data_IF_733484490611
#
_entry.id   IF_733484490611
#
_cell.length_a   1.000
_cell.length_b   1.000
_cell.length_c   1.000
_cell.angle_alpha   90.00
_cell.angle_beta   90.00
_cell.angle_gamma   90.00
#
_symmetry.space_group_name_H-M   'P 1'
#
loop_
_entity.id
_entity.type
_entity.pdbx_description
1 polymer ?
#
# COMPACT_ATOMS: atom_id res chain seq x y z
N UNK A 1 4.12 32.49 4.51
CA UNK A 1 3.15 31.95 5.95
C UNK A 1 3.33 30.24 5.87
N UNK A 2 3.51 29.47 5.00
CA UNK A 2 3.11 28.30 4.81
C UNK A 2 4.55 27.61 4.91
N UNK A 3 5.79 27.92 4.15
CA UNK A 3 7.26 27.67 4.43
C UNK A 3 7.87 27.46 5.54
N UNK A 4 7.62 28.80 6.08
CA UNK A 4 7.88 29.16 8.17
C UNK A 4 7.71 27.24 8.75
N UNK A 5 6.51 27.46 8.57
CA UNK A 5 5.67 26.63 9.39
C UNK A 5 6.72 25.01 8.58
N UNK A 6 6.42 24.36 7.74
CA UNK A 6 7.50 23.21 7.31
C UNK A 6 9.03 23.48 7.57
N UNK A 7 9.35 24.77 7.86
CA UNK A 7 10.87 24.53 8.14
C UNK A 7 10.55 24.55 9.54
N UNK A 8 10.22 25.20 10.65
CA UNK A 8 10.02 25.14 11.43
C UNK A 8 9.86 23.43 12.23
N UNK A 9 8.58 22.47 11.74
CA UNK A 9 8.32 21.18 11.72
C UNK A 9 9.40 20.41 11.45
N UNK A 10 10.48 20.57 9.99
CA UNK A 10 11.77 20.06 10.32
C UNK A 10 12.55 20.15 11.15
N UNK A 11 12.86 21.53 11.61
CA UNK A 11 13.62 21.65 12.51
C UNK A 11 13.61 21.48 13.59
N UNK A 12 12.10 20.90 14.14
CA UNK A 12 11.85 20.08 15.30
C UNK A 12 11.83 18.80 14.96
N UNK A 13 12.54 18.18 14.37
CA UNK A 13 12.81 16.54 14.02
C UNK A 13 11.73 16.30 13.22
N UNK A 14 10.40 16.72 12.88
CA UNK A 14 8.94 15.97 12.96
C UNK A 14 8.78 16.28 10.81
N UNK A 15 10.12 16.63 10.43
CA UNK A 15 9.81 16.43 9.32
C UNK A 15 9.49 15.26 7.92
N UNK A 16 9.65 13.97 9.07
CA UNK A 16 8.85 12.83 8.36
C UNK A 16 7.73 12.71 7.87
N UNK A 17 6.64 13.88 8.35
CA UNK A 17 5.16 14.03 8.26
C UNK A 17 5.16 14.61 7.01
N UNK A 18 5.95 14.92 6.35
CA UNK A 18 6.00 15.54 4.99
C UNK A 18 7.49 15.34 4.18
N UNK A 19 8.33 14.03 4.88
CA UNK A 19 8.75 12.66 4.15
C UNK A 19 7.92 11.69 3.37
N UNK A 20 7.02 12.23 2.85
CA UNK A 20 6.49 11.57 1.82
C UNK A 20 7.09 11.57 0.84
N UNK A 21 7.91 12.33 0.12
CA UNK A 21 8.90 12.13 -0.58
C UNK A 21 9.43 10.56 -0.98
N UNK A 22 9.14 10.15 -1.73
CA UNK A 22 9.22 8.38 -2.41
C UNK A 22 11.16 8.26 -2.16
N UNK A 23 11.53 8.05 -1.02
CA UNK A 23 12.80 7.75 -0.51
C UNK A 23 13.49 7.52 -1.38
N UNK A 24 14.65 8.44 -2.77
CA UNK A 24 14.98 7.41 -3.90
C UNK A 24 16.40 6.43 -2.49
N UNK A 25 15.85 5.25 -3.17
CA UNK A 25 17.14 4.57 -2.76
C UNK A 25 18.38 4.63 -3.33
N UNK A 26 19.57 4.81 -2.90
CA UNK A 26 20.88 4.56 -2.70
C UNK A 26 21.19 4.71 -4.80
N UNK A 27 20.80 4.30 -5.34
CA UNK A 27 20.66 4.05 -6.81
C UNK A 27 19.31 5.15 -7.84
N UNK A 28 19.08 5.76 -6.66
CA UNK A 28 18.26 7.35 -7.42
C UNK A 28 17.11 7.05 -7.53
N UNK A 29 16.72 5.26 -7.87
CA UNK A 29 15.30 5.05 -8.12
C UNK A 29 14.43 5.25 -6.89
N UNK A 30 13.49 5.51 -7.24
CA UNK A 30 12.09 5.39 -5.61
C UNK A 30 12.16 4.01 -5.39
N UNK A 31 11.64 4.05 -4.33
CA UNK A 31 11.10 2.46 -3.37
C UNK A 31 9.79 2.04 -4.88
N UNK A 32 8.84 2.77 -4.96
CA UNK A 32 8.27 2.17 -5.88
C UNK A 32 8.84 1.44 -7.13
N UNK A 33 9.38 2.37 -7.74
CA UNK A 33 10.45 2.21 -9.04
C UNK A 33 11.20 0.49 -8.79
N UNK A 34 11.39 0.52 -7.70
CA UNK A 34 12.40 -0.62 -7.55
C UNK A 34 11.75 -2.28 -7.50
N UNK A 35 10.28 -1.65 -6.15
CA UNK A 35 9.61 -2.63 -6.01
C UNK A 35 8.55 -2.96 -7.64
N UNK A 36 8.36 -1.82 -8.45
CA UNK A 36 7.33 -2.40 -9.41
C UNK A 36 8.41 -3.46 -10.55
N UNK A 37 9.79 -2.79 -10.60
CA UNK A 37 10.63 -4.16 -11.62
C UNK A 37 10.69 -5.04 -11.05
N UNK A 38 10.97 -5.34 -9.48
CA UNK A 38 10.96 -7.02 -9.15
C UNK A 38 9.29 -7.63 -9.45
N UNK A 39 8.48 -7.12 -9.41
CA UNK A 39 7.37 -7.38 -9.27
C UNK A 39 7.46 -8.02 -11.25
N UNK A 40 7.38 -6.52 -12.46
CA UNK A 40 7.46 -6.71 -13.60
C UNK A 40 8.44 -7.95 -14.35
N UNK A 41 9.69 -8.32 -13.84
CA UNK A 41 10.53 -9.10 -13.90
C UNK A 41 9.89 -10.92 -13.76
N UNK A 42 9.19 -10.78 -12.44
CA UNK A 42 8.96 -11.80 -11.88
C UNK A 42 7.33 -12.56 -12.19
N UNK A 43 6.74 -11.98 -12.69
CA UNK A 43 5.41 -12.12 -12.86
C UNK A 43 4.83 -12.19 -14.47
N UNK A 44 4.47 -13.01 -15.26
CA UNK A 44 3.47 -12.36 -16.73
C UNK A 44 2.88 -11.52 -16.75
N UNK A 45 2.41 -10.85 -17.89
CA UNK A 45 2.00 -9.33 -18.07
C UNK A 45 -0.07 -9.62 -17.23
N UNK A 46 -0.72 -10.82 -17.68
CA UNK A 46 -1.54 -11.24 -17.43
C UNK A 46 -1.58 -11.37 -15.43
N UNK A 47 -0.60 -11.13 -14.75
CA UNK A 47 -0.73 -11.31 -13.40
C UNK A 47 -1.37 -10.11 -12.44
N UNK A 48 -1.79 -10.37 -11.57
CA UNK A 48 -2.27 -9.01 -10.75
C UNK A 48 -1.70 -9.14 -9.83
N UNK A 49 -2.00 -7.83 -9.07
CA UNK A 49 -1.02 -7.25 -8.00
C UNK A 49 -2.33 -6.42 -6.93
N UNK A 50 -1.90 -6.68 -5.75
CA UNK A 50 -2.84 -5.44 -4.90
C UNK A 50 -1.41 -4.30 -4.00
N UNK A 51 -1.87 -3.37 -3.55
CA UNK A 51 -1.51 -2.56 -2.37
C UNK A 51 -2.03 -2.00 -1.73
N UNK A 52 -1.67 -1.84 -0.56
CA UNK A 52 -2.12 -1.31 0.79
C UNK A 52 -1.01 -0.50 0.96
N UNK A 53 -2.16 0.96 1.51
CA UNK A 53 -1.16 2.33 2.05
C UNK A 53 -0.78 3.29 0.80
N UNK A 54 -0.59 4.43 0.52
CA UNK A 54 -0.71 5.51 -0.13
C UNK A 54 0.56 5.43 -0.81
N UNK A 55 1.86 5.12 0.09
CA UNK A 55 3.15 4.77 -0.75
C UNK A 55 3.14 3.59 -1.89
N UNK A 56 2.36 3.13 -1.92
CA UNK A 56 2.75 1.36 -2.31
C UNK A 56 1.44 1.80 -3.79
N UNK A 57 0.51 2.29 -3.63
CA UNK A 57 -0.17 2.66 -4.99
C UNK A 57 0.92 2.66 -6.58
N UNK A 58 1.69 3.50 -6.67
CA UNK A 58 2.51 3.47 -7.65
C UNK A 58 3.21 2.31 -8.38
N UNK A 59 3.14 1.22 -7.49
CA UNK A 59 3.36 -0.10 -8.05
C UNK A 59 3.01 -0.73 -9.26
N UNK A 60 1.63 0.24 -9.23
CA UNK A 60 0.37 -0.48 -10.53
C UNK A 60 1.41 -0.42 -12.13
N UNK A 61 1.64 1.09 -11.51
CA UNK A 61 2.39 2.03 -13.08
C UNK A 61 3.76 1.52 -13.17
N UNK A 62 4.64 1.15 -12.25
CA UNK A 62 5.66 0.18 -12.35
C UNK A 62 6.21 -1.25 -12.74
N UNK A 63 5.18 -2.02 -12.19
CA UNK A 63 5.28 -3.59 -12.32
C UNK A 63 4.20 -3.76 -13.64
N UNK A 64 3.65 -2.51 -14.22
CA UNK A 64 2.77 -2.58 -15.59
C UNK A 64 1.40 -3.88 -15.14
N UNK A 65 1.59 -3.81 -13.94
CA UNK A 65 0.39 -4.93 -13.66
C UNK A 65 -0.99 -4.63 -12.88
N UNK A 66 -1.92 -5.45 -13.33
CA UNK A 66 -3.68 -4.93 -13.12
C UNK A 66 -3.75 -4.80 -11.38
N UNK A 67 -4.69 -4.29 -10.73
CA UNK A 67 -4.95 -4.82 -9.41
C UNK A 67 -5.76 -5.87 -9.58
N UNK A 68 -5.37 -6.90 -8.55
CA UNK A 68 -6.31 -8.12 -8.45
C UNK A 68 -8.54 -7.69 -8.26
N UNK A 69 -8.60 -6.21 -7.80
CA UNK A 69 -9.65 -6.08 -7.67
C UNK A 69 -10.20 -4.71 -8.34
N UNK A 70 -11.54 -4.73 -8.41
CA UNK A 70 -11.85 -3.36 -8.80
C UNK A 70 -11.23 -1.98 -8.36
N UNK A 71 -11.02 -2.37 -7.07
CA UNK A 71 -10.74 -1.20 -5.59
C UNK A 71 -9.03 -1.45 -5.41
N UNK A 72 -8.99 -0.42 -6.59
CA UNK A 72 -6.96 -0.15 -6.21
C UNK A 72 -6.43 1.09 -5.56
N UNK A 73 -7.08 1.65 -4.66
CA UNK A 73 -7.09 2.98 -3.43
C UNK A 73 -7.94 2.25 -2.06
N UNK A 74 -7.02 1.78 -1.21
CA UNK A 74 -7.89 2.14 0.20
C UNK A 74 -8.29 2.99 0.45
N UNK A 75 -7.81 3.93 0.39
CA UNK A 75 -8.40 5.71 1.01
C UNK A 75 -9.28 5.89 0.56
N UNK A 76 -10.91 6.29 1.85
CA UNK A 76 -11.86 6.75 0.77
C UNK A 76 -12.69 5.87 0.57
N UNK A 77 -12.26 4.40 -0.35
CA UNK A 77 -12.95 3.10 -0.41
C UNK A 77 -13.09 2.27 0.76
N UNK A 78 -11.99 1.25 1.31
CA UNK A 78 -11.96 0.90 2.21
C UNK A 78 -11.30 1.13 3.26
N UNK A 79 -11.30 2.55 3.63
CA UNK A 79 -11.23 2.77 4.85
C UNK A 79 -12.00 4.50 4.97
N UNK A 80 -12.02 5.49 5.64
CA UNK A 80 -12.92 6.40 5.88
C UNK A 80 -11.74 7.46 4.95
N UNK A 81 -12.30 8.54 4.65
CA UNK A 81 -11.21 9.73 3.46
C UNK A 81 -10.08 10.14 4.79
N UNK A 82 -9.38 10.80 4.61
CA UNK A 82 -8.21 11.22 5.22
C UNK A 82 -9.41 12.53 5.70
N UNK A 83 -9.47 13.05 7.30
CA UNK A 83 -9.83 14.19 7.14
C UNK A 83 -8.86 15.16 7.46
N UNK A 84 -7.70 14.99 6.72
CA UNK A 84 -6.50 16.09 6.65
C UNK A 84 -6.55 17.27 5.96
N UNK A 85 -8.01 17.87 6.06
CA UNK A 85 -8.71 18.89 5.14
C UNK A 85 -7.72 19.92 5.87
N UNK A 86 -7.68 19.93 7.40
CA UNK A 86 -6.92 20.76 8.43
C UNK A 86 -6.06 20.54 9.24
N UNK A 87 -4.90 21.10 9.17
CA UNK A 87 -3.93 21.02 9.97
C UNK A 87 -3.44 20.10 11.86
N UNK A 88 -4.76 19.73 11.81
CA UNK A 88 -4.85 19.23 13.33
C UNK A 88 -4.91 17.34 13.28
N UNK A 89 -4.53 16.81 14.49
CA UNK A 89 -4.50 15.40 14.68
C UNK A 89 -6.06 14.71 14.48
N UNK A 90 -6.46 14.62 13.15
CA UNK A 90 -7.44 14.36 12.48
C UNK A 90 -7.26 12.71 13.44
N UNK A 91 -8.15 11.89 13.24
CA UNK A 91 -8.20 10.25 13.65
C UNK A 91 -7.70 9.16 12.71
N UNK A 92 -6.77 9.91 11.80
CA UNK A 92 -6.63 8.96 10.68
C UNK A 92 -7.69 8.01 10.04
N UNK A 93 -7.44 7.52 8.46
CA UNK A 93 -8.09 6.41 7.85
C UNK A 93 -8.29 5.55 9.16
N UNK A 94 -9.39 4.96 8.88
CA UNK A 94 -10.55 4.02 9.69
C UNK A 94 -10.60 2.72 8.82
N UNK A 95 -10.64 1.53 8.60
CA UNK A 95 -11.61 0.28 7.87
C UNK A 95 -12.78 1.05 7.81
N UNK A 96 -13.52 0.39 6.63
CA UNK A 96 -14.77 0.30 6.63
C UNK A 96 -15.29 -0.99 6.17
N UNK A 97 -16.04 -1.51 7.23
CA UNK A 97 -16.28 -2.90 6.64
C UNK A 97 -17.70 -2.61 5.50
N UNK A 98 -18.49 -3.63 4.83
CA UNK A 98 -19.25 -3.96 4.21
C UNK A 98 -18.73 -4.09 2.49
N UNK A 99 -20.31 -3.56 1.87
CA UNK A 99 -20.02 -4.26 0.21
C UNK A 99 -18.73 -4.42 0.04
N UNK A 100 -17.94 -3.15 -0.15
CA UNK A 100 -17.04 -2.95 -0.81
C UNK A 100 -15.81 -3.72 -0.37
N UNK A 101 -15.52 -4.38 1.09
CA UNK A 101 -14.61 -4.84 1.44
C UNK A 101 -15.28 -6.29 1.31
N UNK A 102 -15.96 -6.77 1.35
CA UNK A 102 -16.91 -8.09 0.87
C UNK A 102 -16.61 -8.21 -0.61
N UNK A 103 -16.76 -7.69 -1.40
CA UNK A 103 -16.30 -7.55 -2.78
C UNK A 103 -14.57 -7.98 -3.06
N UNK A 104 -13.44 -6.99 -1.95
CA UNK A 104 -12.35 -6.94 -2.46
C UNK A 104 -12.26 -8.24 -2.28
N UNK A 105 -12.90 -8.92 -0.86
CA UNK A 105 -12.76 -10.22 -0.46
C UNK A 105 -12.95 -11.68 -1.09
N UNK A 106 -13.64 -11.45 -2.18
CA UNK A 106 -14.34 -12.19 -3.08
C UNK A 106 -13.51 -12.19 -4.52
N UNK A 107 -13.25 -11.02 -4.82
CA UNK A 107 -12.17 -10.98 -5.77
C UNK A 107 -10.75 -11.16 -5.31
N UNK A 108 -10.49 -11.27 -4.10
CA UNK A 108 -9.11 -11.82 -3.77
C UNK A 108 -9.11 -12.94 -3.90
N UNK A 109 -10.34 -13.64 -3.57
CA UNK A 109 -10.45 -15.27 -3.21
C UNK A 109 -10.27 -15.50 -5.00
N UNK A 110 -11.35 -15.26 -5.81
CA UNK A 110 -11.15 -15.88 -7.32
C UNK A 110 -10.16 -15.52 -7.63
N UNK A 111 -8.90 -14.79 -7.58
CA UNK A 111 -7.86 -14.64 -8.19
C UNK A 111 -6.88 -13.73 -7.61
N UNK A 112 -6.38 -14.62 -6.52
CA UNK A 112 -5.09 -13.77 -5.32
C UNK A 112 -4.39 -13.62 -6.43
N UNK A 113 -3.84 -12.20 -5.81
CA UNK A 113 -2.61 -11.21 -6.29
C UNK A 113 -1.40 -12.17 -6.56
N UNK A 114 -0.45 -12.09 -7.43
CA UNK A 114 0.67 -12.86 -7.21
C UNK A 114 1.67 -12.13 -6.43
N UNK A 115 1.38 -10.68 -6.11
CA UNK A 115 1.75 -9.86 -5.30
C UNK A 115 0.99 -8.87 -4.48
N UNK A 116 1.52 -8.84 -3.36
CA UNK A 116 0.57 -7.97 -2.60
C UNK A 116 2.08 -6.95 -1.65
N UNK A 117 1.78 -5.72 -2.23
CA UNK A 117 2.38 -4.45 -1.80
C UNK A 117 1.86 -3.56 -0.28
N UNK A 118 2.95 -3.92 0.80
CA UNK A 118 2.11 -3.04 2.17
C UNK A 118 3.43 -1.70 2.19
N UNK A 119 2.58 -0.74 2.42
CA UNK A 119 3.24 0.38 2.87
C UNK A 119 2.18 0.89 4.49
N UNK A 120 3.08 1.53 5.20
CA UNK A 120 2.73 1.71 6.70
C UNK A 120 2.46 3.12 6.28
N UNK A 121 2.11 3.71 5.67
CA UNK A 121 1.53 4.85 5.33
C UNK A 121 0.33 5.30 5.94
N UNK A 122 -0.66 4.46 6.21
CA UNK A 122 -1.39 4.77 6.68
C UNK A 122 -1.41 4.66 8.25
N UNK A 123 -0.50 4.57 8.72
CA UNK A 123 -0.14 4.96 10.12
C UNK A 123 1.15 6.10 10.59
N UNK A 124 1.98 5.62 9.22
CA UNK A 124 3.07 6.75 9.54
C UNK A 124 3.03 7.76 8.60
N UNK A 125 1.58 8.33 7.53
CA UNK A 125 1.70 9.94 6.63
C UNK A 125 0.24 10.34 7.30
N UNK A 126 -1.18 8.92 7.68
CA UNK A 126 -1.98 9.62 8.03
C UNK A 126 -2.38 9.59 9.37
N UNK A 127 -1.32 8.92 10.53
CA UNK A 127 -1.52 8.63 11.98
C UNK A 127 -2.80 8.48 12.25
N UNK A 128 -3.28 7.03 10.90
CA UNK A 128 -4.21 5.94 11.68
C UNK A 128 -3.67 4.74 12.84
N UNK A 129 -3.96 4.57 13.82
CA UNK A 129 -4.01 3.90 14.70
C UNK A 129 -5.21 3.11 15.31
N UNK A 130 -5.13 1.35 15.45
CA UNK A 130 -3.52 0.91 14.87
C UNK A 130 -4.18 1.20 13.24
N UNK A 131 -3.03 0.70 12.19
CA UNK A 131 -3.19 0.37 10.70
C UNK A 131 -4.19 -0.34 10.36
N UNK A 132 -5.67 0.34 9.45
CA UNK A 132 -7.00 -0.17 8.96
C UNK A 132 -6.85 -1.47 8.71
N UNK A 133 -5.58 -1.82 8.24
CA UNK A 133 -5.19 -3.61 7.72
C UNK A 133 -5.46 -4.30 8.89
N UNK A 134 -5.25 -4.19 9.92
CA UNK A 134 -4.99 -4.72 10.97
C UNK A 134 -6.83 -5.09 11.45
N UNK A 135 -7.39 -4.28 10.91
CA UNK A 135 -9.06 -4.37 11.63
C UNK A 135 -9.72 -4.92 10.53
N UNK A 136 -9.30 -5.08 8.94
CA UNK A 136 -9.37 -5.74 7.42
C UNK A 136 -9.07 -7.51 7.53
N UNK A 137 -9.80 -8.06 9.00
CA UNK A 137 -8.96 -9.50 9.41
C UNK A 137 -8.80 -10.52 8.17
N UNK A 138 -10.08 -10.70 7.64
CA UNK A 138 -10.45 -11.90 6.32
C UNK A 138 -8.97 -11.68 5.23
N UNK A 139 -8.65 -10.04 4.80
CA UNK A 139 -7.42 -9.97 4.08
C UNK A 139 -6.39 -10.03 4.87
N UNK A 140 -6.03 -9.97 6.28
CA UNK A 140 -5.03 -9.72 7.00
C UNK A 140 -4.72 -11.27 6.97
N UNK A 141 -5.59 -12.16 7.24
CA UNK A 141 -5.55 -13.50 7.54
C UNK A 141 -5.09 -14.30 6.38
N UNK A 142 -5.96 -14.34 5.21
CA UNK A 142 -5.28 -14.34 3.50
C UNK A 142 -3.19 -14.28 3.82
N UNK A 143 -3.13 -12.56 3.88
CA UNK A 143 -1.90 -12.40 3.59
C UNK A 143 -0.74 -13.09 4.70
N UNK A 144 -1.22 -13.35 5.77
CA UNK A 144 -1.00 -14.26 6.96
C UNK A 144 -0.44 -15.55 6.22
N UNK A 145 -1.25 -16.38 5.42
CA UNK A 145 -1.83 -17.89 5.03
C UNK A 145 -0.79 -18.33 4.24
N UNK A 146 -0.85 -17.19 2.81
CA UNK A 146 -0.71 -17.33 1.82
C UNK A 146 0.26 -16.74 1.48
N UNK A 147 1.30 -15.66 2.25
CA UNK A 147 2.15 -14.56 1.41
C UNK A 147 3.61 -14.82 1.86
N UNK A 148 4.19 -14.13 1.53
CA UNK A 148 6.02 -14.30 2.38
C UNK A 148 6.60 -12.93 1.94
N UNK A 149 6.69 -12.16 2.50
CA UNK A 149 7.96 -10.80 2.53
C UNK A 149 9.18 -11.51 1.46
N UNK A 150 9.12 -11.09 0.35
CA UNK A 150 10.25 -11.56 -0.35
C UNK A 150 11.40 -9.83 -0.39
N UNK A 151 10.53 -9.25 -0.64
CA UNK A 151 11.60 -8.07 -0.52
C UNK A 151 10.98 -6.98 0.18
N UNK A 152 11.99 -5.97 0.37
CA UNK A 152 11.99 -4.59 1.32
C UNK A 152 12.67 -3.46 0.26
N UNK A 153 11.96 -2.76 0.03
CA UNK A 153 11.96 -1.29 -0.99
C UNK A 153 11.88 0.08 0.11
N UNK A 154 12.79 0.50 0.83
CA UNK A 154 12.05 1.89 1.92
C UNK A 154 11.04 0.91 2.49
N UNK A 155 9.85 1.97 2.87
CA UNK A 155 8.67 1.74 3.67
C UNK A 155 7.93 0.60 3.04
N UNK A 156 8.28 0.07 1.99
CA UNK A 156 7.50 -0.96 0.86
C UNK A 156 7.80 -2.06 1.10
N UNK A 157 6.68 -3.32 1.55
CA UNK A 157 7.05 -4.63 2.04
C UNK A 157 5.77 -5.04 0.72
N UNK A 158 7.08 -5.81 -0.16
CA UNK A 158 6.80 -6.72 -1.43
C UNK A 158 6.08 -8.26 -0.93
N UNK A 159 5.29 -8.64 -0.98
CA UNK A 159 5.05 -9.94 -0.62
C UNK A 159 4.20 -10.65 -1.45
N UNK A 160 5.51 -11.94 -1.50
CA UNK A 160 5.24 -12.91 -2.98
C UNK A 160 3.86 -14.06 -2.25
N UNK A 161 3.06 -14.16 -3.04
CA UNK A 161 2.05 -15.57 -2.79
C UNK A 161 2.93 -16.89 -2.69
N UNK A 162 2.86 -17.85 -1.81
CA UNK A 162 3.38 -18.96 -1.86
C UNK A 162 3.29 -19.86 -2.56
N UNK A 163 2.02 -20.13 -3.17
CA UNK A 163 1.99 -21.02 -4.06
C UNK A 163 2.41 -20.78 -5.75
N UNK A 164 2.88 -21.72 -6.71
CA UNK A 164 3.24 -21.23 -8.19
C UNK A 164 2.27 -20.54 -8.66
N UNK A 165 2.31 -19.58 -9.38
CA UNK A 165 1.15 -18.95 -10.44
C UNK A 165 0.91 -20.31 -11.66
N UNK A 166 -0.31 -20.64 -10.98
CA UNK A 166 -0.19 -21.29 -11.90
C UNK A 166 -0.96 -20.18 -13.02
N UNK A 167 -0.77 -20.72 -14.35
CA UNK A 167 -0.84 -19.81 -16.05
C UNK A 167 -2.70 -19.77 -15.95
N UNK A 168 -2.55 -18.66 -16.35
CA UNK A 168 -4.15 -18.24 -16.48
C UNK A 168 -4.92 -19.48 -17.59
N UNK A 169 -6.01 -19.73 -16.96
CA UNK A 169 -6.41 -21.17 -18.35
C UNK A 169 -7.52 -20.10 -19.15
#
# INVERSE_FOLDING_TARGET
ALVLAQLVEIGLGRGHRYESMARRLQNGRTAAQAAGAHIRERTPESATVMAWGWTAWPIYYWSERRSATRVYKPLGTLTTFNTNTEFGNGSGPVFRPGPIADEVIADFDRQPPAYFVYSPSMVAAFGARPDPLEHFTELRDRLAADYVVEAQYGDLRVMRRRDPLQPFR
#
